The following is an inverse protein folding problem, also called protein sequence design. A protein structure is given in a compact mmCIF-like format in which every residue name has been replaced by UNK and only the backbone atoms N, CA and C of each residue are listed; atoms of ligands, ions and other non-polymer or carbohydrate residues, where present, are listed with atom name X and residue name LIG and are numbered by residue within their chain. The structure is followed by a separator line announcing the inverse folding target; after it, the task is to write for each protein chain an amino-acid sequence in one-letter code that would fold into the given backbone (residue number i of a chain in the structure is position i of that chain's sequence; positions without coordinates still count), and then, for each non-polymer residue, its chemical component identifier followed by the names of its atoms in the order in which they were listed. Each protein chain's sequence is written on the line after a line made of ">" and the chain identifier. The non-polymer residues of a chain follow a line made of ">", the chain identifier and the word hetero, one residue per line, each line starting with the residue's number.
data_IF_713204456069
#
_entry.id   IF_713204456069
#
_cell.length_a   1.000
_cell.length_b   1.000
_cell.length_c   1.000
_cell.angle_alpha   90.00
_cell.angle_beta   90.00
_cell.angle_gamma   90.00
#
_symmetry.space_group_name_H-M   'P 1'
#
loop_
_entity.id
_entity.type
_entity.pdbx_description
1 polymer ?
#
# COMPACT_ATOMS: atom_id res chain seq x y z
N UNK A 1 -0.60 -7.57 -13.84
CA UNK A 1 -0.37 -6.02 -13.92
C UNK A 1 -0.15 -5.74 -15.28
N UNK A 2 -0.90 -5.02 -16.37
CA UNK A 2 -1.07 -4.98 -17.75
C UNK A 2 -0.73 -3.34 -18.26
N UNK A 3 -0.36 -2.53 -17.09
CA UNK A 3 0.42 -1.37 -17.27
C UNK A 3 0.41 -0.19 -16.18
N UNK A 4 1.71 0.55 -15.73
CA UNK A 4 2.06 1.66 -15.07
C UNK A 4 2.36 3.08 -15.69
N UNK A 5 1.74 3.86 -15.51
CA UNK A 5 1.34 5.25 -16.24
C UNK A 5 1.63 6.20 -15.20
N UNK A 6 2.11 7.47 -15.65
CA UNK A 6 2.13 8.49 -14.79
C UNK A 6 1.30 9.51 -15.21
N UNK A 7 -0.36 10.00 -14.69
CA UNK A 7 -1.01 10.83 -14.59
C UNK A 7 -0.29 12.31 -14.12
N UNK A 8 -0.17 13.38 -15.36
CA UNK A 8 0.44 14.91 -15.00
C UNK A 8 -0.51 16.00 -14.21
N UNK A 9 -2.02 15.51 -14.27
CA UNK A 9 -2.58 16.45 -13.92
C UNK A 9 -3.25 16.08 -12.50
N UNK A 10 -2.68 14.57 -11.57
CA UNK A 10 -3.23 14.60 -10.70
C UNK A 10 -1.27 14.27 -9.77
N UNK A 11 -0.39 14.43 -10.37
CA UNK A 11 0.76 13.90 -9.84
C UNK A 11 0.98 12.21 -9.51
N UNK A 12 0.23 11.42 -9.66
CA UNK A 12 0.17 10.17 -9.35
C UNK A 12 0.60 9.09 -10.30
N UNK A 13 1.09 7.94 -9.80
CA UNK A 13 0.85 6.91 -10.79
C UNK A 13 0.23 6.02 -10.57
N UNK A 14 -0.78 5.45 -12.23
CA UNK A 14 -1.65 4.57 -12.05
C UNK A 14 -1.61 3.54 -12.51
N UNK A 15 -1.90 2.50 -12.23
CA UNK A 15 -1.61 1.22 -12.32
C UNK A 15 -2.50 0.21 -12.91
N UNK A 16 -3.07 -0.27 -14.28
CA UNK A 16 -3.89 -1.09 -14.85
C UNK A 16 -3.80 -2.67 -14.58
N UNK A 17 -4.59 -3.23 -14.55
CA UNK A 17 -4.62 -4.24 -14.24
C UNK A 17 -5.85 -5.01 -14.55
N UNK A 18 -5.47 -6.29 -15.06
CA UNK A 18 -6.04 -7.65 -15.60
C UNK A 18 -6.28 -8.56 -14.14
N UNK A 19 -7.39 -8.70 -13.81
CA UNK A 19 -8.28 -9.60 -12.82
C UNK A 19 -9.18 -10.59 -13.41
N UNK A 20 -9.10 -11.78 -12.87
CA UNK A 20 -9.24 -13.11 -13.62
C UNK A 20 -10.73 -12.73 -13.30
N UNK A 21 -12.06 -12.71 -14.19
CA UNK A 21 -13.62 -12.63 -13.97
C UNK A 21 -14.23 -13.89 -13.09
N UNK A 22 -13.13 -15.05 -12.37
CA UNK A 22 -13.76 -15.82 -11.39
C UNK A 22 -13.75 -14.97 -9.87
N UNK A 23 -12.84 -13.90 -9.87
CA UNK A 23 -13.33 -12.93 -8.45
C UNK A 23 -13.95 -11.84 -8.84
N UNK A 24 -14.78 -11.32 -7.62
CA UNK A 24 -15.53 -10.16 -7.68
C UNK A 24 -14.92 -9.34 -6.71
N UNK A 25 -15.22 -7.89 -6.36
CA UNK A 25 -14.72 -7.28 -5.52
C UNK A 25 -15.61 -6.32 -5.52
N UNK A 26 -16.54 -6.18 -4.13
CA UNK A 26 -17.26 -4.74 -3.78
C UNK A 26 -16.52 -3.44 -3.64
N UNK A 27 -17.29 -2.92 -4.37
CA UNK A 27 -17.02 -0.91 -4.80
C UNK A 27 -16.43 -0.23 -3.71
N UNK A 28 -16.47 -1.14 -2.33
CA UNK A 28 -15.15 -0.06 -1.78
C UNK A 28 -14.16 -0.96 -0.99
N UNK A 29 -13.47 -1.90 -2.05
CA UNK A 29 -12.87 -2.51 -1.71
C UNK A 29 -11.26 -1.56 -1.53
N UNK A 30 -10.19 -2.38 -1.21
CA UNK A 30 -8.85 -1.27 -0.38
C UNK A 30 -7.55 -2.40 -1.40
N UNK A 31 -6.94 -1.57 -1.88
CA UNK A 31 -6.26 -1.76 -2.28
C UNK A 31 -4.48 -1.43 -1.96
N UNK A 32 -3.21 -2.20 -1.62
CA UNK A 32 -2.52 -2.41 -0.86
C UNK A 32 -1.26 -2.82 -1.58
N UNK A 33 0.15 -1.88 -1.47
CA UNK A 33 1.14 -2.47 -2.08
C UNK A 33 1.60 -2.87 -0.84
N UNK A 34 2.40 -4.47 -1.38
CA UNK A 34 3.01 -5.20 -0.23
C UNK A 34 4.10 -6.08 -0.58
N UNK A 35 4.81 -5.86 0.54
CA UNK A 35 6.04 -6.67 0.06
C UNK A 35 6.61 -7.93 1.02
N UNK A 36 6.60 -9.36 0.19
CA UNK A 36 6.69 -10.02 0.25
C UNK A 36 8.52 -10.08 2.05
N UNK A 37 7.68 -10.31 2.97
CA UNK A 37 9.05 -10.29 3.84
C UNK A 37 9.53 -8.77 3.99
N UNK A 38 10.70 -9.02 4.28
CA UNK A 38 11.45 -7.76 4.43
C UNK A 38 12.07 -6.79 3.14
N UNK A 39 12.39 -7.98 2.25
CA UNK A 39 13.45 -7.61 1.07
C UNK A 39 12.61 -8.09 -0.31
N UNK A 40 11.82 -8.93 -0.47
CA UNK A 40 10.81 -9.97 -1.24
C UNK A 40 10.65 -9.16 -2.28
N UNK A 41 9.54 -9.41 -3.06
CA UNK A 41 8.91 -9.06 -4.54
C UNK A 41 7.36 -7.89 -3.85
N UNK A 42 7.67 -6.99 -4.37
CA UNK A 42 6.13 -6.32 -4.15
C UNK A 42 5.04 -7.01 -5.05
N UNK A 43 3.80 -6.91 -4.19
CA UNK A 43 2.47 -7.67 -4.85
C UNK A 43 1.48 -6.72 -4.22
N UNK A 44 0.43 -6.66 -5.17
CA UNK A 44 -0.78 -5.85 -4.61
C UNK A 44 -1.66 -7.26 -4.03
N UNK A 45 -1.85 -6.08 -2.61
CA UNK A 45 -3.39 -7.14 -1.57
C UNK A 45 -4.58 -6.11 -2.06
N UNK A 46 -5.46 -6.90 -1.98
CA UNK A 46 -7.04 -6.41 -1.64
C UNK A 46 -7.50 -6.94 -0.87
N UNK A 47 -8.15 -6.00 0.43
CA UNK A 47 -8.93 -5.86 0.83
C UNK A 47 -10.55 -5.93 0.95
N UNK A 48 -11.28 -6.69 0.99
CA UNK A 48 -12.88 -6.23 0.52
C UNK A 48 -13.29 -5.91 1.14
N UNK A 49 -14.09 -4.87 1.09
CA UNK A 49 -14.94 -4.20 2.16
C UNK A 49 -16.92 -4.66 1.80
N UNK A 50 -17.80 -4.32 2.38
CA UNK A 50 -19.05 -4.61 2.91
C UNK A 50 -19.98 -3.73 1.81
N UNK A 51 -19.38 -3.14 0.98
CA UNK A 51 -21.07 -2.83 -0.28
C UNK A 51 -21.10 -3.97 -0.95
N UNK A 52 -22.90 -3.84 -1.23
CA UNK A 52 -23.43 -4.83 -2.25
C UNK A 52 -23.38 -4.39 -3.21
N UNK A 53 -22.71 -3.49 -3.84
CA UNK A 53 -22.57 -2.94 -5.39
C UNK A 53 -21.09 -3.70 -5.66
N UNK A 54 -20.80 -4.29 -6.34
CA UNK A 54 -19.79 -4.90 -7.10
C UNK A 54 -18.58 -3.90 -8.01
N UNK A 55 -17.18 -4.05 -7.64
CA UNK A 55 -16.55 -3.19 -9.43
C UNK A 55 -17.04 -3.70 -10.35
N UNK A 56 -17.32 -2.72 -11.69
CA UNK A 56 -17.75 -3.11 -12.78
C UNK A 56 -15.91 -2.88 -14.11
N UNK A 57 -15.98 -3.90 -15.04
CA UNK A 57 -14.69 -3.89 -16.00
C UNK A 57 -14.20 -2.33 -15.80
N UNK A 58 -13.15 -1.83 -16.09
CA UNK A 58 -12.70 -0.59 -16.06
C UNK A 58 -12.67 0.40 -14.71
N UNK A 59 -13.63 0.04 -13.77
CA UNK A 59 -13.75 0.68 -12.85
C UNK A 59 -12.09 0.76 -11.91
N UNK A 60 -11.95 2.17 -11.19
CA UNK A 60 -10.71 2.48 -10.73
C UNK A 60 -11.25 1.86 -9.08
N UNK A 61 -9.95 1.51 -8.21
CA UNK A 61 -10.06 1.48 -6.74
C UNK A 61 -9.89 3.04 -6.74
N UNK A 62 -10.56 3.37 -5.70
CA UNK A 62 -10.18 4.49 -5.01
C UNK A 62 -9.37 5.02 -3.71
N UNK A 63 -9.65 3.52 -3.09
CA UNK A 63 -8.80 3.68 -1.40
C UNK A 63 -7.98 2.83 -1.87
N UNK A 64 -6.72 3.48 -1.80
CA UNK A 64 -5.30 2.54 -2.08
C UNK A 64 -4.43 3.11 -0.87
N UNK A 65 -3.38 2.32 -0.36
CA UNK A 65 -2.24 2.26 0.25
C UNK A 65 -0.65 2.22 -0.08
N UNK A 66 0.11 3.25 -0.27
CA UNK A 66 1.41 2.89 -0.91
C UNK A 66 2.03 1.57 0.43
N UNK A 67 3.37 1.23 -0.60
CA UNK A 67 4.21 0.46 0.30
C UNK A 67 5.06 1.12 1.19
N UNK A 68 5.24 0.91 2.17
CA UNK A 68 6.35 1.27 3.22
C UNK A 68 7.77 1.43 2.83
N UNK A 69 8.68 2.21 2.48
CA UNK A 69 9.35 2.64 2.23
C UNK A 69 10.67 2.04 3.58
N UNK A 70 11.34 1.33 3.05
CA UNK A 70 11.77 0.07 4.13
C UNK A 70 13.03 1.57 5.03
N UNK A 71 14.14 2.01 4.12
CA UNK A 71 14.58 3.32 4.35
C UNK A 71 13.91 4.21 5.34
N UNK A 72 13.12 4.50 5.00
CA UNK A 72 12.20 5.29 6.17
C UNK A 72 12.10 4.86 7.48
N UNK A 73 11.47 3.42 7.57
CA UNK A 73 11.41 2.84 8.58
C UNK A 73 12.71 2.72 9.63
N UNK A 74 13.68 2.16 8.80
CA UNK A 74 15.09 2.61 9.46
C UNK A 74 15.52 3.90 10.32
N UNK A 75 15.31 4.80 9.27
CA UNK A 75 15.57 6.37 10.03
C UNK A 75 14.82 6.37 10.56
N UNK A 76 13.59 6.27 11.25
CA UNK A 76 12.78 6.44 11.88
C UNK A 76 13.09 5.74 13.65
N UNK A 77 13.02 4.12 13.38
CA UNK A 77 13.90 3.71 14.46
C UNK A 77 15.06 3.85 14.62
N UNK A 78 15.90 4.44 14.21
CA UNK A 78 17.15 5.10 14.91
C UNK A 78 17.26 6.30 15.64
N UNK A 79 16.45 6.98 15.01
CA UNK A 79 15.90 8.28 15.26
C UNK A 79 15.24 8.19 17.09
N UNK A 80 14.25 7.42 16.86
CA UNK A 80 13.24 6.96 18.48
C UNK A 80 14.57 6.40 19.22
N UNK A 81 15.33 5.55 18.73
CA UNK A 81 16.81 5.08 19.32
C UNK A 81 17.51 6.19 19.97
N UNK A 82 17.68 7.16 19.32
CA UNK A 82 18.74 8.42 19.54
C UNK A 82 18.02 8.98 20.57
N UNK A 83 16.62 9.49 20.13
CA UNK A 83 15.63 10.33 21.35
C UNK A 83 15.50 9.49 22.75
N UNK A 84 15.66 8.10 22.68
CA UNK A 84 15.47 7.61 24.28
C UNK A 84 17.47 8.23 24.64
N UNK A 85 17.32 9.49 25.77
CA UNK A 85 18.04 9.38 26.51
C UNK A 85 18.24 8.51 27.34
N UNK A 86 19.86 8.00 28.33
CA UNK A 86 19.98 7.37 29.20
C UNK A 86 19.13 7.46 30.45
N UNK A 87 18.40 6.95 31.15
CA UNK A 87 18.26 7.35 32.38
C UNK A 87 19.14 7.86 33.06
N UNK A 88 19.45 8.65 33.87
CA UNK A 88 20.68 8.34 34.41
C UNK A 88 20.28 7.52 35.91
N UNK A 89 21.21 7.23 36.82
CA UNK A 89 21.19 6.35 37.50
C UNK A 89 20.36 7.24 38.58
N UNK A 90 19.28 6.83 39.03
CA UNK A 90 19.53 7.38 40.60
C UNK A 90 20.07 6.48 41.85
N UNK A 91 20.68 7.80 42.63
CA UNK A 91 21.55 8.12 43.73
C UNK A 91 20.62 7.46 44.87
#
# INVERSE_FOLDING_TARGET
>A
MTEITFDPNLYVAVVKMDVDKRYSFPRDTFATILTSGLLGEQYIGFEVGGDTEMLKPDATITKTQSAVVLEKLISQFMFNKAAESPKAPEQ
#
